data_IF_502903234495
#
_entry.id   IF_502903234495
#
_cell.length_a   1.000
_cell.length_b   1.000
_cell.length_c   1.000
_cell.angle_alpha   90.00
_cell.angle_beta   90.00
_cell.angle_gamma   90.00
#
_symmetry.space_group_name_H-M   'P 1'
#
loop_
_entity.id
_entity.type
_entity.pdbx_description
1 polymer ?
#
# COMPACT_ATOMS: atom_id res chain seq x y z
N UNK A 1 -31.79 -2.15 -28.67
CA UNK A 1 -31.16 -2.72 -29.04
C UNK A 1 -29.98 -2.63 -29.35
N UNK A 2 -29.95 -1.23 -30.54
CA UNK A 2 -29.26 -0.79 -31.46
C UNK A 2 -27.71 0.26 -30.44
N UNK A 3 -28.86 0.82 -29.46
CA UNK A 3 -28.29 1.67 -28.57
C UNK A 3 -27.37 0.78 -27.44
N UNK A 4 -28.23 -0.37 -26.69
CA UNK A 4 -27.29 -1.08 -26.39
C UNK A 4 -26.04 -1.83 -26.68
N UNK A 5 -25.96 -1.94 -28.03
CA UNK A 5 -24.98 -2.65 -29.55
C UNK A 5 -23.43 -1.36 -28.94
N UNK A 6 -24.41 -0.33 -29.23
CA UNK A 6 -22.99 1.15 -28.98
C UNK A 6 -22.31 0.74 -28.07
N UNK A 7 -22.97 0.71 -26.60
CA UNK A 7 -22.40 1.08 -25.33
C UNK A 7 -21.74 -0.27 -25.33
N UNK A 8 -22.46 -1.73 -25.39
CA UNK A 8 -21.12 -2.61 -25.50
C UNK A 8 -20.07 -2.58 -26.22
N UNK A 9 -19.74 -1.77 -27.70
CA UNK A 9 -18.37 -1.89 -27.92
C UNK A 9 -17.82 -0.62 -27.61
N UNK A 10 -18.31 0.40 -26.30
CA UNK A 10 -17.84 1.51 -26.09
C UNK A 10 -16.82 0.83 -25.00
N UNK A 11 -17.02 -0.55 -24.33
CA UNK A 11 -17.03 -0.66 -23.06
C UNK A 11 -16.19 -2.08 -23.12
N UNK A 12 -16.14 -2.63 -23.79
CA UNK A 12 -15.70 -3.83 -24.42
C UNK A 12 -14.28 -3.68 -25.92
N UNK A 13 -14.43 -2.70 -26.09
CA UNK A 13 -13.77 -2.04 -27.53
C UNK A 13 -13.00 -0.76 -27.74
N UNK A 14 -13.15 0.00 -26.84
CA UNK A 14 -12.24 1.06 -26.31
C UNK A 14 -10.96 0.18 -24.94
N UNK A 15 -10.96 -0.81 -24.98
CA UNK A 15 -9.45 -1.95 -24.36
C UNK A 15 -8.92 -1.74 -25.27
N UNK A 16 -7.70 -0.34 -25.04
CA UNK A 16 -6.53 -0.06 -25.70
C UNK A 16 -5.74 -0.82 -26.64
N UNK A 17 -5.52 -0.36 -28.18
CA UNK A 17 -4.78 -1.26 -28.84
C UNK A 17 -3.54 -0.63 -28.53
N UNK A 18 -2.81 -1.46 -27.94
CA UNK A 18 -1.27 -1.12 -27.78
C UNK A 18 -0.46 -2.12 -28.35
N UNK A 19 -0.47 -2.65 -29.18
CA UNK A 19 0.61 -3.46 -29.72
C UNK A 19 1.58 -2.28 -29.65
N UNK A 20 2.74 -1.65 -29.12
CA UNK A 20 3.45 -0.52 -29.58
C UNK A 20 4.77 -2.07 -29.27
N UNK A 21 5.37 -2.00 -30.17
CA UNK A 21 6.72 -2.88 -30.96
C UNK A 21 7.44 -2.24 -29.25
N UNK A 22 8.10 -3.46 -29.00
CA UNK A 22 9.05 -3.61 -27.60
C UNK A 22 10.37 -3.40 -28.33
N UNK A 23 11.31 -2.01 -28.55
CA UNK A 23 11.86 -1.90 -28.73
C UNK A 23 12.99 -1.98 -27.50
N UNK A 24 13.75 -2.81 -26.87
CA UNK A 24 14.56 -3.57 -25.47
C UNK A 24 15.44 -2.63 -24.79
N UNK A 25 15.33 -1.51 -24.68
CA UNK A 25 16.04 -0.20 -23.81
C UNK A 25 15.24 0.26 -22.81
N UNK A 26 13.55 0.47 -23.34
CA UNK A 26 12.49 1.42 -22.59
C UNK A 26 11.94 0.65 -21.42
N UNK A 27 12.24 -0.87 -21.75
CA UNK A 27 11.48 -1.93 -20.93
C UNK A 27 11.98 -2.09 -19.64
N UNK A 28 13.41 -2.11 -19.19
CA UNK A 28 14.31 -1.87 -17.95
C UNK A 28 13.87 -0.96 -17.28
N UNK A 29 13.80 0.39 -17.57
CA UNK A 29 13.32 1.56 -16.92
C UNK A 29 11.70 1.64 -16.29
N UNK A 30 11.17 0.84 -17.15
CA UNK A 30 9.54 0.77 -17.15
C UNK A 30 9.49 -0.07 -15.83
N UNK A 31 10.41 -1.29 -15.94
CA UNK A 31 10.30 -2.40 -15.32
C UNK A 31 10.66 -2.09 -13.70
N UNK A 32 11.98 -1.72 -13.81
CA UNK A 32 12.07 -0.67 -12.43
C UNK A 32 11.46 -0.07 -11.74
N UNK A 33 10.91 0.90 -12.29
CA UNK A 33 9.82 1.61 -11.56
C UNK A 33 8.27 0.58 -11.62
N UNK A 34 7.96 -0.23 -12.11
CA UNK A 34 6.80 -0.82 -12.00
C UNK A 34 7.61 -2.10 -10.41
N UNK A 35 8.61 -2.56 -10.86
CA UNK A 35 9.25 -3.15 -9.37
C UNK A 35 8.88 -2.46 -8.29
N UNK A 36 9.51 -1.01 -8.01
CA UNK A 36 9.52 0.34 -7.29
C UNK A 36 7.94 0.49 -6.48
N UNK A 37 7.06 0.40 -7.17
CA UNK A 37 5.92 0.57 -7.08
C UNK A 37 4.97 -0.79 -6.56
N UNK A 38 5.77 -1.51 -6.94
CA UNK A 38 5.53 -3.16 -6.30
C UNK A 38 6.07 -3.35 -4.62
N UNK A 39 6.85 -2.59 -4.25
CA UNK A 39 7.52 -2.96 -3.09
C UNK A 39 7.05 -1.48 -2.48
N UNK A 40 6.56 -0.50 -2.53
CA UNK A 40 6.05 0.11 -1.77
C UNK A 40 4.49 0.02 -1.27
N UNK A 41 3.99 -0.69 -2.28
CA UNK A 41 2.70 -1.52 -1.68
C UNK A 41 2.90 -2.48 -1.03
N UNK A 42 3.63 -3.29 -1.01
CA UNK A 42 4.05 -4.36 -0.25
C UNK A 42 4.48 -4.08 1.31
N UNK A 43 5.06 -2.98 1.45
CA UNK A 43 5.65 -2.26 2.46
C UNK A 43 4.63 -1.37 3.25
N UNK A 44 3.71 -1.02 2.41
CA UNK A 44 2.52 -0.17 3.20
C UNK A 44 1.59 -1.58 3.61
N UNK A 45 1.29 -2.60 2.68
CA UNK A 45 0.62 -4.00 3.42
C UNK A 45 1.06 -3.80 5.16
N UNK A 46 2.41 -4.15 4.92
CA UNK A 46 2.93 -4.49 6.28
C UNK A 46 2.92 -3.96 7.52
N UNK A 47 2.55 -2.38 7.28
CA UNK A 47 2.66 -1.40 8.20
C UNK A 47 1.15 -1.77 8.74
N UNK A 48 0.07 -1.86 7.67
CA UNK A 48 -1.14 -2.28 7.45
C UNK A 48 -1.57 -3.05 8.58
N UNK A 49 -0.80 -4.42 8.19
CA UNK A 49 -1.32 -5.69 9.25
C UNK A 49 -0.86 -5.59 10.64
N UNK A 50 0.57 -4.73 10.66
CA UNK A 50 1.29 -4.57 11.94
C UNK A 50 0.36 -3.60 13.04
N UNK A 51 -0.23 -2.31 12.28
CA UNK A 51 -0.49 -1.83 12.70
C UNK A 51 -1.82 -1.85 13.36
N UNK A 52 -2.70 -3.06 12.59
CA UNK A 52 -4.48 -3.72 12.93
C UNK A 52 -3.96 -4.59 13.88
N UNK A 53 -2.84 -5.85 14.14
CA UNK A 53 -2.58 -6.49 14.97
C UNK A 53 -1.85 -6.29 16.30
N UNK A 54 -0.78 -5.16 16.43
CA UNK A 54 -0.69 -4.21 17.52
C UNK A 54 -1.71 -3.51 18.23
N UNK A 55 -1.98 -2.78 17.51
CA UNK A 55 -2.96 -1.54 18.10
C UNK A 55 -4.03 -2.41 18.60
N UNK A 56 -4.51 -3.14 17.95
CA UNK A 56 -5.72 -4.39 18.52
C UNK A 56 -5.60 -4.63 19.36
N UNK A 57 -4.58 -5.56 19.64
CA UNK A 57 -4.00 -6.06 21.21
C UNK A 57 -3.99 -5.09 22.06
N UNK A 58 -3.06 -4.39 22.22
CA UNK A 58 -3.35 -3.07 22.97
C UNK A 58 -4.57 -1.86 23.16
N UNK A 59 -5.37 -1.76 22.34
CA UNK A 59 -6.56 -1.40 22.82
C UNK A 59 -7.68 -1.57 22.80
N UNK A 60 -7.66 -2.98 22.40
CA UNK A 60 -9.17 -3.41 22.07
C UNK A 60 -9.35 -4.68 23.68
N UNK A 61 -10.17 -4.39 24.49
CA UNK A 61 -10.54 -5.29 25.52
C UNK A 61 -11.24 -6.22 25.38
N UNK A 62 -12.56 -5.68 24.96
CA UNK A 62 -13.59 -6.18 24.66
C UNK A 62 -14.07 -6.30 23.22
N UNK A 63 -13.84 -6.91 22.33
CA UNK A 63 -14.72 -6.94 20.81
C UNK A 63 -16.05 -6.98 20.79
N UNK A 64 -16.40 -5.76 20.18
CA UNK A 64 -17.96 -5.81 20.22
C UNK A 64 -18.07 -5.03 18.44
N UNK A 65 -19.45 -4.41 18.41
CA UNK A 65 -19.67 -3.92 17.38
C UNK A 65 -19.03 -2.69 16.57
N UNK A 66 -18.95 -1.97 18.14
CA UNK A 66 -18.45 -0.65 18.04
C UNK A 66 -17.44 -0.07 19.39
N UNK A 67 -16.64 0.29 18.66
CA UNK A 67 -15.21 0.85 19.65
C UNK A 67 -15.89 1.90 20.38
N UNK A 68 -15.82 1.66 21.66
CA UNK A 68 -15.88 2.67 22.39
C UNK A 68 -14.97 3.67 22.98
N UNK A 69 -15.58 4.97 23.73
CA UNK A 69 -14.46 6.22 23.19
C UNK A 69 -12.94 6.23 23.34
N UNK A 70 -13.01 5.14 25.04
CA UNK A 70 -11.63 4.68 25.18
C UNK A 70 -11.00 4.17 24.51
N UNK A 71 -11.73 2.99 24.18
CA UNK A 71 -10.62 2.52 22.75
C UNK A 71 -10.20 3.05 21.62
N UNK A 72 -11.21 3.70 21.37
CA UNK A 72 -10.90 4.61 20.07
C UNK A 72 -10.01 6.00 20.09
N UNK A 73 -10.04 6.67 20.97
CA UNK A 73 -8.80 7.49 21.88
C UNK A 73 -7.25 6.90 21.58
N UNK A 74 -7.61 5.26 22.30
CA UNK A 74 -6.24 4.52 22.44
C UNK A 74 -5.74 4.22 20.95
N UNK A 75 -6.45 3.91 20.34
CA UNK A 75 -6.08 3.70 18.95
C UNK A 75 -5.65 4.74 18.28
N UNK A 76 -6.31 6.47 18.28
CA UNK A 76 -5.53 7.00 17.30
C UNK A 76 -4.11 7.26 17.97
N UNK A 77 -3.66 7.31 19.34
CA UNK A 77 -2.48 7.01 19.71
C UNK A 77 -1.51 5.99 19.98
N UNK A 78 -2.00 5.16 19.01
CA UNK A 78 -1.27 3.79 19.22
C UNK A 78 -0.80 3.64 17.89
N UNK A 79 -1.58 4.75 16.68
CA UNK A 79 -1.17 4.69 15.41
C UNK A 79 -0.33 5.71 15.32
N UNK A 80 -0.06 6.88 16.04
CA UNK A 80 0.40 7.58 15.93
C UNK A 80 2.28 7.26 16.33
N UNK A 81 2.01 6.58 17.54
CA UNK A 81 3.44 6.16 18.47
C UNK A 81 3.80 5.17 17.77
N UNK A 82 3.13 4.04 16.64
CA UNK A 82 3.78 3.47 16.01
C UNK A 82 4.43 3.55 14.77
N UNK A 83 3.99 4.94 13.72
CA UNK A 83 4.79 5.58 12.80
C UNK A 83 5.82 6.08 13.51
N UNK A 84 5.82 6.92 14.60
CA UNK A 84 6.79 7.55 15.47
C UNK A 84 8.36 6.48 15.74
N UNK A 85 7.59 4.91 16.25
CA UNK A 85 8.78 3.90 16.83
C UNK A 85 9.38 3.34 15.47
N UNK A 86 8.69 3.58 14.77
CA UNK A 86 8.70 2.52 13.15
C UNK A 86 9.95 3.33 12.71
N UNK A 87 9.82 4.83 12.38
CA UNK A 87 10.33 5.74 11.59
C UNK A 87 11.82 5.53 12.12
N UNK A 88 12.27 5.70 13.52
CA UNK A 88 13.01 5.76 14.16
C UNK A 88 13.90 4.61 13.76
N UNK A 89 13.25 3.34 13.83
CA UNK A 89 13.86 2.22 13.50
C UNK A 89 14.56 2.16 11.88
N UNK A 90 13.68 2.66 11.16
CA UNK A 90 14.11 3.09 9.32
C UNK A 90 15.37 3.95 9.45
N UNK A 91 15.30 5.03 10.11
CA UNK A 91 16.50 6.14 10.12
C UNK A 91 17.93 5.24 10.96
N UNK A 92 17.54 4.37 11.89
CA UNK A 92 18.41 3.93 12.22
C UNK A 92 19.11 2.62 11.42
N UNK A 93 18.50 1.72 10.59
CA UNK A 93 18.21 1.09 9.56
C UNK A 93 19.53 1.52 8.48
N UNK A 94 18.78 2.39 8.03
CA UNK A 94 19.51 3.28 6.92
C UNK A 94 21.23 3.99 7.35
N UNK A 95 21.35 4.56 8.43
CA UNK A 95 22.37 4.64 8.84
C UNK A 95 23.62 3.71 9.28
N UNK A 96 22.94 2.65 9.24
CA UNK A 96 23.60 0.82 9.46
C UNK A 96 23.97 0.61 8.09
N UNK A 97 22.99 0.88 7.12
CA UNK A 97 23.02 0.18 5.75
C UNK A 97 23.59 0.89 4.75
N UNK A 98 23.98 2.11 5.45
CA UNK A 98 25.61 3.16 4.15
C UNK A 98 26.44 2.61 4.72
N UNK A 99 26.94 2.44 5.74
CA UNK A 99 28.33 2.02 5.83
C UNK A 99 29.01 0.65 5.64
N UNK A 100 27.80 0.07 4.85
CA UNK A 100 28.48 -0.97 4.07
C UNK A 100 29.01 -0.93 2.34
N UNK A 101 29.08 0.44 1.69
CA UNK A 101 29.32 0.70 0.74
C UNK A 101 31.07 1.29 1.19
#
# INVERSE_FOLDING_TARGET
VRALLKFACAVFLCGSDSVGKMDGKSTKEDIMQALKEESDREFMKDILNSLSTKCFTKCVSKPGERLDKAEQTCLAKCVDRFLDSRAVVFETMQERGSSRD
#
